data_IF_157333268263
#
_entry.id   IF_157333268263
#
_cell.length_a   1.000
_cell.length_b   1.000
_cell.length_c   1.000
_cell.angle_alpha   90.00
_cell.angle_beta   90.00
_cell.angle_gamma   90.00
#
_symmetry.space_group_name_H-M   'P 1'
#
loop_
_entity.id
_entity.type
_entity.pdbx_description
1 polymer ?
#
# COMPACT_ATOMS: atom_id res chain seq x y z
N UNK A 1 -2.69 -25.87 19.74
CA UNK A 1 -3.31 -24.78 18.87
C UNK A 1 -3.43 -23.18 18.75
N UNK A 2 -3.32 -23.03 17.58
CA UNK A 2 -3.08 -21.22 17.64
C UNK A 2 -4.04 -20.53 18.01
N UNK A 3 -4.06 -19.54 19.05
CA UNK A 3 -5.40 -18.65 19.27
C UNK A 3 -5.87 -18.20 18.57
N UNK A 4 -7.30 -18.70 18.03
CA UNK A 4 -8.01 -17.69 17.69
C UNK A 4 -8.37 -16.33 17.80
N UNK A 5 -8.14 -15.60 16.71
CA UNK A 5 -8.64 -14.09 17.44
C UNK A 5 -10.18 -13.97 15.78
N UNK A 6 -11.09 -13.41 16.79
CA UNK A 6 -12.47 -12.78 16.00
C UNK A 6 -11.51 -11.12 15.88
N UNK A 7 -11.74 -10.74 14.44
CA UNK A 7 -11.39 -9.87 13.14
C UNK A 7 -12.91 -9.10 12.84
N UNK A 8 -12.82 -8.16 12.69
CA UNK A 8 -13.73 -6.94 12.04
C UNK A 8 -12.87 -6.60 10.47
N UNK A 9 -13.41 -6.30 9.34
CA UNK A 9 -12.58 -5.80 8.37
C UNK A 9 -13.82 -4.29 7.78
N UNK A 10 -13.29 -3.69 8.38
CA UNK A 10 -13.97 -2.00 7.67
C UNK A 10 -13.67 -1.51 6.34
N UNK A 11 -15.30 -1.39 6.16
CA UNK A 11 -14.65 -0.77 4.37
C UNK A 11 -14.99 -2.41 3.61
N UNK A 12 -15.31 -3.48 4.11
CA UNK A 12 -15.25 -4.51 3.44
C UNK A 12 -16.25 -4.63 1.92
N UNK A 13 -16.52 -4.17 1.73
CA UNK A 13 -17.43 -4.00 0.54
C UNK A 13 -16.49 -2.96 -0.76
N UNK A 14 -15.31 -2.25 -0.40
CA UNK A 14 -14.18 -1.61 -1.31
C UNK A 14 -13.20 -2.55 -1.50
N UNK A 15 -12.52 -2.36 -2.92
CA UNK A 15 -11.64 -3.22 -3.49
C UNK A 15 -10.44 -3.57 -2.36
N UNK A 16 -9.94 -2.93 -1.36
CA UNK A 16 -9.03 -3.18 -0.38
C UNK A 16 -9.78 -4.08 0.25
N UNK A 17 -10.46 -3.45 0.90
CA UNK A 17 -11.90 -5.07 1.87
C UNK A 17 -12.14 -5.74 1.37
N UNK A 18 -12.57 -5.90 0.21
CA UNK A 18 -12.82 -7.04 -0.39
C UNK A 18 -10.89 -8.12 -0.83
N UNK A 19 -10.27 -7.68 -0.64
CA UNK A 19 -8.65 -8.29 -1.11
C UNK A 19 -8.28 -8.46 0.68
N UNK A 20 -8.84 -7.83 1.48
CA UNK A 20 -8.33 -8.19 2.99
C UNK A 20 -9.03 -9.51 3.27
N UNK A 21 -10.23 -9.47 3.17
CA UNK A 21 -10.67 -10.59 3.63
C UNK A 21 -10.10 -11.98 2.58
N UNK A 22 -9.97 -11.36 1.28
CA UNK A 22 -9.50 -12.47 0.31
C UNK A 22 -8.27 -13.33 0.93
N UNK A 23 -7.08 -12.06 1.32
CA UNK A 23 -6.21 -12.27 1.89
C UNK A 23 -6.07 -13.39 3.53
N UNK A 24 -6.96 -12.96 4.07
CA UNK A 24 -6.95 -13.72 5.41
C UNK A 24 -7.50 -15.06 5.10
N UNK A 25 -8.10 -15.42 4.19
CA UNK A 25 -8.33 -16.84 3.68
C UNK A 25 -7.31 -17.39 3.53
N UNK A 26 -6.42 -16.75 2.18
CA UNK A 26 -5.50 -17.70 1.52
C UNK A 26 -4.17 -17.74 2.36
N UNK A 27 -4.05 -16.60 3.17
CA UNK A 27 -2.69 -17.05 4.07
C UNK A 27 -3.11 -17.84 5.60
N UNK A 28 -4.71 -18.47 5.71
CA UNK A 28 -4.89 -19.02 6.54
C UNK A 28 -4.77 -18.39 8.05
N UNK A 29 -4.74 -17.19 8.17
CA UNK A 29 -4.69 -16.19 9.31
C UNK A 29 -6.01 -17.58 10.67
N UNK A 30 -5.26 -16.97 11.63
CA UNK A 30 -6.02 -17.85 12.49
C UNK A 30 -7.16 -17.25 13.45
N UNK A 31 -8.41 -17.35 12.28
CA UNK A 31 -9.63 -16.88 13.09
C UNK A 31 -10.58 -17.73 13.19
N UNK A 32 -11.29 -16.93 14.46
CA UNK A 32 -12.67 -17.41 15.29
C UNK A 32 -13.42 -17.23 14.06
N UNK A 33 -14.02 -15.96 14.49
CA UNK A 33 -15.20 -15.18 13.54
C UNK A 33 -15.01 -14.03 13.18
N UNK A 34 -15.44 -13.74 11.95
CA UNK A 34 -14.64 -12.47 10.68
C UNK A 34 -16.31 -11.76 10.77
N UNK A 35 -15.96 -10.71 10.62
CA UNK A 35 -16.80 -9.81 10.61
C UNK A 35 -16.59 -8.96 9.53
N UNK A 36 -17.68 -8.89 8.73
CA UNK A 36 -17.38 -7.90 7.28
C UNK A 36 -18.68 -6.36 7.98
N UNK A 37 -17.75 -5.57 7.95
CA UNK A 37 -18.70 -3.98 8.42
C UNK A 37 -18.33 -2.68 7.16
N UNK A 38 -19.65 -2.10 7.11
CA UNK A 38 -19.60 -0.76 5.96
C UNK A 38 -20.41 -0.03 6.32
N UNK A 39 -20.77 1.05 5.46
CA UNK A 39 -21.96 1.62 5.94
C UNK A 39 -23.17 1.03 5.74
N UNK A 40 -24.47 1.92 6.38
CA UNK A 40 -26.12 1.59 6.23
C UNK A 40 -26.26 0.90 4.72
N UNK A 41 -25.97 1.57 3.90
CA UNK A 41 -26.11 1.63 3.00
C UNK A 41 -25.79 0.19 1.87
N UNK A 42 -24.56 0.10 2.68
CA UNK A 42 -24.24 -1.47 1.70
C UNK A 42 -24.24 -2.88 3.19
N UNK A 43 -24.67 -2.52 4.27
CA UNK A 43 -25.48 -3.68 5.29
C UNK A 43 -26.30 -4.46 4.33
N UNK A 44 -26.59 -5.79 5.07
CA UNK A 44 -27.06 -6.99 4.05
C UNK A 44 -26.36 -7.65 2.83
N UNK A 45 -25.65 -6.70 2.17
CA UNK A 45 -25.10 -7.33 1.13
C UNK A 45 -24.05 -8.81 1.20
N UNK A 46 -23.86 -9.00 0.81
CA UNK A 46 -22.83 -10.50 0.53
C UNK A 46 -21.48 -10.46 0.19
N UNK A 47 -20.14 -10.41 1.19
CA UNK A 47 -18.66 -10.38 0.72
C UNK A 47 -18.17 -12.03 0.73
N UNK A 48 -17.53 -12.18 0.03
CA UNK A 48 -16.62 -13.30 -0.25
C UNK A 48 -15.93 -13.31 0.85
N UNK A 49 -15.70 -14.41 1.76
CA UNK A 49 -14.39 -14.90 2.55
C UNK A 49 -14.30 -16.56 2.56
N UNK A 50 -12.99 -16.71 1.07
CA UNK A 50 -12.85 -18.13 0.78
C UNK A 50 -14.60 -18.73 0.25
N UNK A 51 -14.41 -20.01 0.82
CA UNK A 51 -15.65 -20.36 0.42
C UNK A 51 -16.88 -20.17 0.89
N UNK A 52 -17.01 -19.08 1.69
CA UNK A 52 -17.97 -18.88 2.85
C UNK A 52 -18.60 -16.97 1.80
N UNK A 53 -19.77 -16.81 2.31
CA UNK A 53 -20.64 -15.45 2.13
C UNK A 53 -20.38 -15.46 3.46
N UNK A 54 -20.10 -13.54 3.49
CA UNK A 54 -20.44 -13.00 4.74
C UNK A 54 -21.44 -11.84 4.68
N UNK A 55 -22.09 -11.82 5.52
CA UNK A 55 -23.78 -10.94 5.36
C UNK A 55 -22.96 -10.05 5.97
N UNK A 56 -22.66 -8.39 5.31
CA UNK A 56 -22.10 -6.93 5.92
C UNK A 56 -23.17 -6.68 6.90
N UNK A 57 -22.47 -6.24 8.24
CA UNK A 57 -23.14 -5.73 9.41
C UNK A 57 -22.83 -3.92 8.72
N UNK A 58 -24.03 -3.28 9.73
CA UNK A 58 -23.72 -1.64 9.58
C UNK A 58 -22.69 -1.22 11.06
N UNK A 59 -21.78 -0.88 10.37
CA UNK A 59 -20.81 0.21 11.10
C UNK A 59 -21.02 0.88 12.51
N UNK A 60 -21.98 1.49 12.16
CA UNK A 60 -22.89 2.75 12.94
C UNK A 60 -23.12 1.74 14.69
N UNK A 61 -23.60 0.58 14.30
CA UNK A 61 -24.26 -0.34 15.25
C UNK A 61 -23.07 -1.22 16.11
N UNK A 62 -22.15 -1.41 15.24
CA UNK A 62 -21.50 -2.42 15.47
C UNK A 62 -20.96 -2.44 16.92
N UNK A 63 -20.66 -3.85 17.67
CA UNK A 63 -19.97 -3.52 19.24
C UNK A 63 -18.24 -4.24 18.99
N UNK A 64 -17.85 -3.08 18.98
CA UNK A 64 -16.01 -3.74 18.38
C UNK A 64 -15.30 -4.36 19.82
N UNK A 65 -16.32 -4.77 21.04
CA UNK A 65 -16.11 -4.90 22.03
C UNK A 65 -15.56 -6.60 22.08
N UNK A 66 -16.24 -7.07 20.61
CA UNK A 66 -16.46 -8.46 20.34
C UNK A 66 -15.14 -9.19 19.03
N UNK A 67 -14.08 -7.71 19.05
CA UNK A 67 -13.55 -8.57 18.14
C UNK A 67 -11.80 -8.06 19.02
N UNK A 68 -10.41 -8.62 18.43
CA UNK A 68 -9.49 -8.27 19.27
C UNK A 68 -8.88 -7.17 17.77
N UNK A 69 -8.85 -7.79 16.64
CA UNK A 69 -8.35 -6.59 15.36
C UNK A 69 -9.48 -6.27 14.67
N UNK A 70 -8.95 -5.04 14.50
CA UNK A 70 -10.04 -4.16 13.44
C UNK A 70 -8.90 -3.55 12.01
N UNK A 71 -9.04 -4.29 10.77
CA UNK A 71 -8.09 -3.95 9.76
C UNK A 71 -9.38 -2.99 8.75
N UNK A 72 -9.41 -1.51 9.03
CA UNK A 72 -10.00 -0.38 8.39
C UNK A 72 -8.81 0.09 6.95
N UNK A 73 -10.50 0.06 6.22
CA UNK A 73 -10.32 0.83 4.78
C UNK A 73 -11.80 1.14 4.63
N UNK A 74 -11.89 1.94 5.46
CA UNK A 74 -13.37 3.04 4.94
C UNK A 74 -13.22 4.40 4.35
N UNK A 75 -12.22 4.75 4.37
CA UNK A 75 -11.60 6.19 3.85
C UNK A 75 -11.74 7.12 5.53
N UNK A 76 -10.60 7.59 5.09
CA UNK A 76 -9.65 8.75 6.22
C UNK A 76 -11.34 9.12 7.70
N UNK A 77 -11.89 9.84 7.03
CA UNK A 77 -13.29 10.69 8.16
C UNK A 77 -13.85 9.33 8.44
N UNK A 78 -14.14 8.17 7.97
CA UNK A 78 -14.57 7.23 8.90
C UNK A 78 -13.17 6.36 9.85
N UNK A 79 -12.27 6.51 9.41
CA UNK A 79 -11.74 6.16 10.36
C UNK A 79 -11.30 7.09 11.87
N UNK A 80 -11.27 8.31 11.55
CA UNK A 80 -11.35 9.29 12.66
C UNK A 80 -11.85 9.20 13.68
N UNK A 81 -13.38 8.85 13.08
CA UNK A 81 -14.64 8.41 14.30
C UNK A 81 -14.47 7.08 14.61
N UNK A 82 -14.36 6.10 14.10
CA UNK A 82 -14.24 4.61 14.21
C UNK A 82 -13.37 3.84 14.80
N UNK A 83 -12.31 3.88 14.46
CA UNK A 83 -10.68 3.56 14.96
C UNK A 83 -10.62 3.93 16.12
N UNK A 84 -10.88 5.06 17.15
CA UNK A 84 -10.50 5.56 18.48
C UNK A 84 -11.75 4.66 18.89
N UNK A 85 -12.96 4.64 18.67
CA UNK A 85 -14.33 4.01 19.15
C UNK A 85 -13.63 2.47 19.06
N UNK A 86 -12.88 1.70 18.43
CA UNK A 86 -12.76 0.23 18.36
C UNK A 86 -11.77 0.16 19.41
N UNK A 87 -10.33 0.64 19.44
CA UNK A 87 -9.65 1.28 20.63
C UNK A 87 -9.69 0.80 21.74
N UNK A 88 -10.53 2.07 22.17
CA UNK A 88 -11.61 2.15 23.90
C UNK A 88 -12.19 0.91 23.90
N UNK A 89 -12.55 0.27 22.94
CA UNK A 89 -13.34 -1.20 22.81
C UNK A 89 -12.40 -2.09 23.19
N UNK A 90 -11.08 -2.01 23.44
CA UNK A 90 -9.79 -2.97 23.45
C UNK A 90 -9.62 -3.52 21.78
N UNK A 91 -10.42 -3.12 20.92
CA UNK A 91 -9.68 -3.97 19.12
C UNK A 91 -8.48 -3.41 19.41
N UNK A 92 -7.07 -4.02 18.78
CA UNK A 92 -6.60 -3.43 18.03
C UNK A 92 -6.55 -2.83 16.39
N UNK A 93 -6.57 -1.37 16.18
CA UNK A 93 -6.86 -1.30 14.62
C UNK A 93 -5.48 -1.28 13.91
N UNK A 94 -5.70 -1.75 12.62
CA UNK A 94 -5.24 -1.36 11.45
C UNK A 94 -5.47 -1.03 10.52
N UNK A 95 -5.06 0.55 10.44
CA UNK A 95 -5.44 1.34 9.63
C UNK A 95 -5.30 2.02 8.28
N UNK A 96 -5.48 1.72 7.04
CA UNK A 96 -5.38 1.91 6.06
C UNK A 96 -4.84 2.95 5.65
N UNK A 97 -5.97 4.06 6.18
CA UNK A 97 -6.52 5.57 5.23
C UNK A 97 -5.28 6.45 6.23
N UNK A 98 -4.82 7.64 5.15
CA UNK A 98 -4.05 8.39 6.21
C UNK A 98 -4.07 9.35 7.06
N UNK A 99 -5.12 9.05 8.04
CA UNK A 99 -5.94 9.80 8.94
C UNK A 99 -4.70 9.73 10.74
N UNK A 100 -4.09 8.84 10.48
CA UNK A 100 -3.67 8.52 11.70
C UNK A 100 -2.01 8.60 11.52
N UNK A 101 -1.65 8.14 10.13
CA UNK A 101 0.12 8.39 9.50
C UNK A 101 1.05 8.95 10.33
N UNK A 102 0.69 10.11 10.72
CA UNK A 102 1.63 11.49 10.92
C UNK A 102 1.09 11.78 12.69
N UNK A 103 0.56 10.91 13.38
CA UNK A 103 0.45 11.08 14.54
C UNK A 103 1.31 9.85 15.25
N UNK A 104 2.83 10.97 15.95
CA UNK A 104 3.55 10.37 16.92
C UNK A 104 3.59 8.86 18.07
N UNK A 105 1.95 9.61 18.28
CA UNK A 105 1.80 8.13 18.94
C UNK A 105 1.79 6.81 18.38
N UNK A 106 1.37 7.19 16.67
CA UNK A 106 0.76 5.94 16.39
C UNK A 106 2.30 5.76 15.26
N UNK A 107 2.28 3.98 15.32
CA UNK A 107 3.46 3.40 14.44
C UNK A 107 2.82 2.73 13.15
N UNK A 108 3.57 4.00 11.88
CA UNK A 108 4.03 3.48 10.80
C UNK A 108 4.49 2.27 10.28
N UNK A 109 3.75 1.42 9.94
CA UNK A 109 4.77 -0.04 9.67
C UNK A 109 4.63 -0.82 8.36
N UNK A 110 5.64 -1.09 7.88
CA UNK A 110 5.95 -1.82 6.94
C UNK A 110 6.67 -2.97 7.64
N UNK A 111 6.19 -4.87 7.27
CA UNK A 111 6.73 -5.58 8.13
C UNK A 111 8.06 -6.08 7.96
N UNK A 112 7.94 -5.85 6.94
CA UNK A 112 9.38 -6.36 6.04
C UNK A 112 10.95 -4.95 6.46
N UNK A 113 10.74 -3.69 7.50
CA UNK A 113 11.17 -2.85 7.25
C UNK A 113 11.64 -2.13 9.06
N UNK A 114 9.99 -2.17 9.43
CA UNK A 114 10.36 -2.03 10.84
C UNK A 114 8.87 -2.48 12.10
N UNK A 115 9.42 -3.82 11.69
CA UNK A 115 8.56 -4.59 12.38
C UNK A 115 8.51 -4.37 14.11
N UNK A 116 9.45 -3.95 14.00
CA UNK A 116 9.99 -3.82 15.65
C UNK A 116 8.28 -2.70 16.34
N UNK A 117 8.27 -1.50 15.52
CA UNK A 117 7.34 -0.38 15.71
C UNK A 117 5.92 -0.86 15.95
N UNK A 118 5.23 -2.29 15.78
CA UNK A 118 4.22 -2.49 15.83
C UNK A 118 3.98 -2.31 17.41
N UNK A 119 5.21 -2.93 18.43
CA UNK A 119 4.93 -2.70 19.77
C UNK A 119 4.07 -1.41 20.51
N UNK A 120 4.38 -0.20 19.46
CA UNK A 120 3.91 0.63 20.08
C UNK A 120 2.26 1.15 19.75
N UNK A 121 1.47 0.03 19.48
CA UNK A 121 0.48 -0.15 19.24
C UNK A 121 -0.83 -0.23 20.32
N UNK A 122 0.26 0.01 21.57
CA UNK A 122 -0.23 0.03 22.97
C UNK A 122 -0.22 1.76 22.94
N UNK A 123 0.28 2.37 22.85
CA UNK A 123 -0.16 3.68 22.62
C UNK A 123 -1.80 4.43 22.89
N UNK A 124 -1.93 3.78 21.47
CA UNK A 124 -3.30 4.44 21.20
C UNK A 124 -4.60 3.40 21.02
N UNK A 125 -3.84 2.08 21.00
CA UNK A 125 -4.61 0.88 19.94
C UNK A 125 -4.57 1.01 18.44
N UNK A 126 -3.84 1.89 17.78
CA UNK A 126 -4.07 1.57 16.71
C UNK A 126 -2.25 1.68 16.00
N UNK A 127 -2.66 0.82 14.81
CA UNK A 127 -1.28 0.99 13.50
C UNK A 127 -1.64 1.32 12.55
N UNK A 128 -0.64 2.34 11.95
CA UNK A 128 -1.39 2.85 11.02
C UNK A 128 -0.42 2.34 9.25
N UNK A 129 -1.02 1.45 8.43
CA UNK A 129 -0.82 1.01 7.23
C UNK A 129 -0.50 2.07 6.20
N UNK A 130 1.08 2.25 5.75
CA UNK A 130 1.21 3.48 5.08
C UNK A 130 0.38 3.08 3.56
N UNK A 131 1.05 4.46 2.93
CA UNK A 131 1.26 4.79 1.50
C UNK A 131 1.17 3.39 0.55
N UNK A 132 0.34 2.83 -0.60
CA UNK A 132 0.89 1.78 -1.43
C UNK A 132 2.09 2.25 -2.23
N UNK A 133 2.35 3.00 -2.80
CA UNK A 133 3.70 4.15 -3.15
C UNK A 133 4.92 3.92 -2.20
N UNK A 134 4.42 4.77 -1.09
CA UNK A 134 5.58 4.18 -0.02
C UNK A 134 5.70 2.83 0.41
N UNK A 135 4.91 2.12 0.51
CA UNK A 135 5.64 0.19 0.95
C UNK A 135 6.05 -0.20 0.08
N UNK A 136 6.18 -0.15 -1.63
CA UNK A 136 6.45 -0.91 -2.06
C UNK A 136 8.21 -0.10 -2.55
N UNK A 137 8.06 0.67 -2.36
CA UNK A 137 9.54 1.49 -2.44
C UNK A 137 10.68 1.05 -1.13
N UNK A 138 9.62 1.18 0.19
CA UNK A 138 10.48 1.21 1.09
C UNK A 138 10.81 -0.28 1.26
N UNK A 139 9.87 -1.42 0.74
CA UNK A 139 10.60 -2.60 0.68
C UNK A 139 11.40 -3.19 -0.44
N UNK A 140 11.62 -2.33 -1.43
CA UNK A 140 13.15 -1.85 -2.30
C UNK A 140 14.32 -1.67 -1.99
N UNK A 141 14.09 -0.80 -0.98
CA UNK A 141 15.21 0.06 -0.39
C UNK A 141 15.95 -0.06 0.92
N UNK A 142 15.02 -1.06 1.68
CA UNK A 142 15.61 -1.38 2.97
C UNK A 142 16.82 -2.67 2.77
N UNK A 143 17.02 -3.11 1.92
CA UNK A 143 18.68 -3.89 1.87
C UNK A 143 19.49 -3.47 1.40
N UNK A 144 19.03 -2.48 0.67
CA UNK A 144 20.11 -1.52 0.33
C UNK A 144 20.32 -0.24 1.23
N UNK A 145 19.62 0.32 2.08
CA UNK A 145 19.64 0.86 3.18
C UNK A 145 20.48 0.16 4.31
N UNK A 146 20.41 -0.85 4.83
CA UNK A 146 21.04 -1.46 5.62
C UNK A 146 22.28 -2.22 5.24
N UNK A 147 22.55 -2.00 4.15
CA UNK A 147 24.03 -2.48 3.67
C UNK A 147 24.52 -1.50 3.29
N UNK A 148 24.58 -0.24 3.17
CA UNK A 148 25.33 1.18 2.98
C UNK A 148 24.57 2.46 2.67
N UNK A 149 23.41 2.81 3.22
CA UNK A 149 22.86 3.74 3.74
C UNK A 149 22.52 4.29 2.32
N UNK A 150 21.42 5.20 1.99
CA UNK A 150 20.48 6.20 1.43
C UNK A 150 20.61 7.50 1.87
N UNK A 151 21.51 8.21 1.32
CA UNK A 151 21.25 10.12 1.55
C UNK A 151 20.04 10.47 0.48
N UNK A 152 19.59 9.89 -0.57
CA UNK A 152 18.60 10.52 -1.54
C UNK A 152 18.31 9.43 -2.11
N UNK A 153 16.64 9.98 -2.73
CA UNK A 153 15.84 9.33 -3.59
C UNK A 153 14.95 10.10 -4.27
N UNK A 154 15.24 10.11 -6.03
CA UNK A 154 14.44 10.65 -6.53
C UNK A 154 13.02 9.79 -7.14
N UNK A 155 12.09 9.72 -7.16
CA UNK A 155 11.29 8.87 -7.57
C UNK A 155 9.85 9.17 -8.46
N UNK A 156 9.92 8.93 -9.99
CA UNK A 156 8.78 8.84 -10.36
C UNK A 156 7.95 7.82 -10.29
N UNK A 157 6.31 7.79 -9.98
CA UNK A 157 5.39 7.03 -9.95
C UNK A 157 4.81 6.97 -11.14
N UNK A 158 4.48 5.62 -11.60
CA UNK A 158 3.09 5.41 -12.26
C UNK A 158 2.04 4.55 -11.72
N UNK A 159 1.29 5.33 -11.09
CA UNK A 159 0.57 5.15 -10.38
C UNK A 159 -0.91 4.23 -11.19
N UNK A 160 -1.48 3.20 -10.72
CA UNK A 160 -2.88 2.33 -11.29
C UNK A 160 -3.49 3.67 -10.91
N UNK A 161 -5.18 3.27 -11.95
CA UNK A 161 -6.30 4.22 -11.91
C UNK A 161 -7.17 3.62 -10.28
N UNK A 162 -6.83 2.10 -9.81
CA UNK A 162 -7.33 1.41 -8.89
C UNK A 162 -7.07 2.24 -7.43
N UNK A 163 -5.79 3.51 -7.50
CA UNK A 163 -5.43 3.93 -6.54
C UNK A 163 -6.59 4.48 -5.58
N UNK A 164 -7.76 4.98 -6.18
CA UNK A 164 -8.38 5.91 -6.68
C UNK A 164 -9.75 5.09 -5.99
N UNK A 165 -10.02 3.76 -6.28
CA UNK A 165 -10.89 2.90 -6.16
C UNK A 165 -11.22 2.94 -7.84
N UNK A 166 -12.90 1.92 -7.36
CA UNK A 166 -14.22 1.77 -8.48
C UNK A 166 -14.20 2.49 -9.47
N UNK A 167 -14.75 3.65 -8.92
CA UNK A 167 -15.62 4.97 -9.58
C UNK A 167 -13.93 5.09 -10.82
N UNK A 168 -13.01 5.24 -10.71
CA UNK A 168 -11.96 5.40 -11.29
C UNK A 168 -11.46 4.31 -12.26
N UNK A 169 -11.67 3.25 -11.86
CA UNK A 169 -11.18 2.32 -12.98
C UNK A 169 -12.37 2.21 -13.75
N UNK A 170 -13.63 2.33 -13.42
CA UNK A 170 -14.61 2.25 -14.38
C UNK A 170 -14.89 4.00 -15.16
N UNK A 171 -14.07 4.75 -14.77
CA UNK A 171 -13.83 6.28 -15.70
C UNK A 171 -12.86 5.78 -16.99
N UNK A 172 -11.58 5.09 -17.01
CA UNK A 172 -10.56 4.37 -17.68
C UNK A 172 -11.19 3.35 -18.69
N UNK A 173 -12.28 3.13 -17.98
CA UNK A 173 -12.92 1.53 -18.64
C UNK A 173 -14.15 2.29 -19.98
N UNK A 174 -14.32 2.94 -19.15
CA UNK A 174 -15.93 3.96 -20.35
C UNK A 174 -14.93 5.03 -20.91
N UNK A 175 -13.68 5.63 -20.77
CA UNK A 175 -13.38 6.39 -21.71
C UNK A 175 -12.33 5.62 -22.78
N UNK A 176 -11.75 4.62 -22.73
CA UNK A 176 -10.82 3.95 -23.60
C UNK A 176 -12.11 3.61 -24.52
N UNK A 177 -12.75 2.60 -24.51
CA UNK A 177 -14.00 2.29 -25.02
C UNK A 177 -14.69 3.42 -25.55
N UNK A 178 -15.32 4.49 -25.55
CA UNK A 178 -15.98 5.54 -26.13
C UNK A 178 -14.35 6.36 -27.08
N UNK A 179 -13.56 6.18 -26.61
CA UNK A 179 -12.50 6.33 -27.59
C UNK A 179 -12.13 5.50 -29.11
N UNK A 180 -12.53 4.46 -28.29
CA UNK A 180 -11.80 3.56 -29.85
C UNK A 180 -13.43 3.62 -30.78
N UNK A 181 -14.66 4.25 -30.24
CA UNK A 181 -15.59 3.67 -30.88
C UNK A 181 -16.02 4.96 -31.43
N UNK A 182 -15.18 5.68 -31.24
CA UNK A 182 -15.14 7.73 -32.41
C UNK A 182 -16.15 8.14 -31.16
N UNK A 183 -16.64 8.10 -29.83
CA UNK A 183 -17.51 8.89 -29.32
C UNK A 183 -16.86 9.59 -27.90
N UNK A 184 -17.49 10.79 -27.79
CA UNK A 184 -16.61 11.66 -26.52
C UNK A 184 -16.52 11.14 -25.53
N UNK A 185 -15.27 11.61 -24.92
CA UNK A 185 -15.13 11.13 -23.63
C UNK A 185 -15.81 12.25 -22.68
N UNK A 186 -15.80 11.80 -21.38
CA UNK A 186 -16.91 12.24 -20.27
C UNK A 186 -15.51 12.46 -18.81
N UNK A 187 -14.88 13.78 -18.41
CA UNK A 187 -14.05 13.34 -17.26
C UNK A 187 -14.87 13.60 -15.66
N UNK A 188 -14.83 12.61 -15.00
CA UNK A 188 -15.91 12.68 -13.69
C UNK A 188 -15.66 12.64 -12.43
N UNK A 189 -14.42 11.91 -12.79
CA UNK A 189 -13.25 11.09 -11.49
C UNK A 189 -12.22 12.01 -11.37
N UNK A 190 -11.49 11.97 -12.66
CA UNK A 190 -10.33 12.74 -12.87
C UNK A 190 -10.54 14.32 -13.68
N UNK A 191 -9.96 15.20 -12.93
CA UNK A 191 -10.48 16.71 -13.54
C UNK A 191 -9.61 17.02 -14.97
N UNK A 192 -9.09 15.65 -15.83
CA UNK A 192 -8.80 15.46 -17.43
C UNK A 192 -8.92 14.02 -17.48
N UNK A 193 -8.90 13.74 -18.68
CA UNK A 193 -8.85 12.36 -19.53
C UNK A 193 -7.78 11.80 -19.12
N UNK A 194 -8.36 10.46 -18.43
CA UNK A 194 -7.27 9.56 -18.13
C UNK A 194 -6.72 8.40 -19.12
N UNK A 195 -7.93 7.88 -20.11
CA UNK A 195 -7.69 6.88 -21.23
C UNK A 195 -6.41 7.88 -22.40
N UNK A 196 -5.59 6.87 -22.45
CA UNK A 196 -4.18 7.06 -23.32
C UNK A 196 -3.52 8.49 -22.76
N UNK A 197 -3.52 8.56 -21.64
CA UNK A 197 -2.52 10.33 -21.06
C UNK A 197 -2.34 10.03 -19.89
N UNK A 198 -1.36 10.68 -19.44
CA UNK A 198 -0.77 11.04 -18.18
C UNK A 198 -1.08 11.69 -17.14
N UNK A 199 -1.76 12.00 -16.18
CA UNK A 199 -1.78 12.99 -15.15
C UNK A 199 -0.36 13.16 -14.04
N UNK A 200 -0.11 14.13 -14.10
CA UNK A 200 0.98 14.41 -13.44
C UNK A 200 0.44 15.04 -11.87
N UNK A 201 -0.87 14.75 -11.15
CA UNK A 201 -1.54 15.09 -10.13
C UNK A 201 -2.22 13.70 -9.37
N UNK A 202 -2.08 13.36 -8.41
CA UNK A 202 -2.29 12.34 -7.45
C UNK A 202 -2.78 13.66 -6.10
N UNK A 203 -4.01 13.14 -5.50
CA UNK A 203 -4.33 14.12 -4.41
C UNK A 203 -4.58 15.48 -4.52
N UNK A 204 -4.28 16.51 -3.69
CA UNK A 204 -4.17 17.53 -3.71
C UNK A 204 -2.78 18.75 -3.76
N UNK A 205 -3.12 19.63 -4.08
CA UNK A 205 -1.54 20.52 -4.09
C UNK A 205 -1.34 21.08 -3.09
N UNK A 206 -0.02 20.79 -2.31
CA UNK A 206 0.23 21.72 -0.84
C UNK A 206 0.81 22.97 -1.13
N UNK A 207 1.03 23.60 -0.14
CA UNK A 207 1.63 24.93 -0.66
C UNK A 207 2.79 25.37 -1.01
N UNK A 208 3.76 24.10 -1.07
CA UNK A 208 5.04 24.18 -2.02
C UNK A 208 5.28 23.78 -3.03
N UNK A 209 4.01 23.39 -3.69
CA UNK A 209 3.83 23.30 -4.93
C UNK A 209 3.94 21.69 -5.37
N UNK A 210 4.14 20.85 -4.44
CA UNK A 210 3.74 19.25 -4.23
C UNK A 210 2.11 18.97 -4.12
N UNK A 211 2.08 17.89 -4.84
CA UNK A 211 0.86 17.11 -4.22
C UNK A 211 0.85 16.41 -3.13
N UNK A 212 -0.24 15.79 -2.24
CA UNK A 212 -0.21 15.41 -1.43
C UNK A 212 0.41 13.92 -1.20
N UNK A 213 0.03 13.56 -2.27
CA UNK A 213 0.21 11.42 -2.20
C UNK A 213 2.41 11.91 -2.55
N UNK A 214 2.95 12.93 -3.07
CA UNK A 214 4.01 13.26 -2.98
C UNK A 214 4.30 13.51 -1.81
N UNK A 215 3.87 14.20 -0.89
CA UNK A 215 4.53 14.88 0.40
C UNK A 215 4.17 13.11 1.11
N UNK A 216 3.24 12.45 0.92
CA UNK A 216 3.34 10.91 1.82
C UNK A 216 4.47 10.23 1.41
N UNK A 217 4.47 10.22 0.37
CA UNK A 217 6.24 9.33 0.07
C UNK A 217 7.55 10.07 0.84
N UNK A 218 7.77 11.10 1.05
CA UNK A 218 8.60 12.42 1.69
C UNK A 218 8.68 11.69 3.51
N UNK A 219 7.37 12.17 3.61
CA UNK A 219 7.25 12.06 5.38
C UNK A 219 6.97 10.43 5.80
N UNK A 220 6.62 9.26 5.09
CA UNK A 220 6.08 8.11 5.48
C UNK A 220 7.82 7.50 5.18
N UNK A 221 8.17 7.33 4.19
CA UNK A 221 9.62 7.20 3.98
C UNK A 221 10.28 7.94 5.47
N UNK A 222 10.72 8.88 6.14
CA UNK A 222 11.23 9.19 6.64
C UNK A 222 10.97 8.57 7.91
N UNK A 223 9.47 8.29 8.26
CA UNK A 223 8.59 7.89 10.01
C UNK A 223 9.44 6.17 9.52
N UNK A 224 9.19 5.64 8.51
CA UNK A 224 9.27 4.23 8.62
C UNK A 224 10.47 4.18 8.75
N UNK A 225 11.67 4.80 7.95
CA UNK A 225 13.00 4.17 8.37
C UNK A 225 13.75 4.77 9.32
N UNK A 226 12.68 5.71 9.65
CA UNK A 226 14.19 6.41 11.47
C UNK A 226 14.45 6.87 11.06
N UNK A 227 14.69 7.36 10.02
CA UNK A 227 15.70 8.56 9.87
C UNK A 227 15.19 9.88 8.93
N UNK A 228 15.25 11.14 9.89
CA UNK A 228 14.89 12.29 9.00
C UNK A 228 15.58 12.71 7.82
N UNK A 229 16.97 12.24 7.91
CA UNK A 229 17.80 12.76 6.89
C UNK A 229 17.96 12.40 5.59
N UNK A 230 17.36 11.13 4.94
CA UNK A 230 16.87 10.76 3.71
C UNK A 230 16.12 11.70 3.09
N UNK A 231 17.03 12.70 2.08
CA UNK A 231 16.26 13.45 1.37
C UNK A 231 15.34 12.94 -0.04
N UNK A 232 13.95 13.32 0.29
CA UNK A 232 12.93 12.25 -0.69
C UNK A 232 12.27 13.27 -2.11
N UNK A 233 12.53 13.15 -3.09
CA UNK A 233 11.71 14.07 -4.55
C UNK A 233 11.09 13.08 -5.21
N UNK A 234 9.94 13.34 -4.42
CA UNK A 234 8.97 12.37 -5.96
C UNK A 234 8.27 13.36 -6.86
N UNK A 235 7.82 12.90 -7.95
CA UNK A 235 7.06 13.00 -8.78
C UNK A 235 5.79 11.90 -8.64
N UNK A 236 3.97 12.02 -8.78
CA UNK A 236 3.53 11.66 -8.65
C UNK A 236 2.48 11.41 -9.72
N UNK A 237 2.43 10.32 -10.78
CA UNK A 237 2.06 10.73 -11.87
C UNK A 237 1.10 9.25 -12.11
N UNK A 238 -0.20 9.61 -12.44
CA UNK A 238 -1.57 8.76 -12.67
C UNK A 238 -1.41 8.07 -14.39
N UNK A 239 -1.46 7.11 -14.60
CA UNK A 239 -1.24 6.41 -15.56
C UNK A 239 -2.63 5.20 -16.25
N UNK A 240 -2.79 5.24 -17.30
CA UNK A 240 -4.10 4.58 -18.05
C UNK A 240 -3.80 3.00 -17.64
N UNK A 241 -3.57 2.57 -16.55
CA UNK A 241 -3.20 0.98 -15.82
C UNK A 241 -4.49 0.63 -14.76
N UNK A 242 -4.42 -0.48 -14.92
CA UNK A 242 -5.67 -0.96 -13.97
C UNK A 242 -5.17 -1.01 -12.34
N UNK A 243 -4.52 -1.75 -12.47
CA UNK A 243 -3.96 -2.60 -11.65
C UNK A 243 -2.32 -2.46 -11.38
N UNK A 244 -1.85 -2.42 -10.35
CA UNK A 244 -0.40 -2.16 -9.95
C UNK A 244 0.12 -0.64 -10.16
N UNK A 245 0.83 -0.72 -9.33
CA UNK A 245 1.67 0.80 -9.35
C UNK A 245 3.18 0.22 -10.08
N UNK A 246 3.84 1.17 -10.36
CA UNK A 246 5.12 1.65 -10.86
C UNK A 246 6.16 2.48 -10.48
N UNK A 247 7.34 2.23 -10.72
CA UNK A 247 8.00 3.30 -9.84
C UNK A 247 9.69 3.21 -10.62
N UNK A 248 10.12 4.33 -11.21
CA UNK A 248 11.36 4.71 -11.73
C UNK A 248 12.43 5.66 -10.56
N UNK A 249 12.69 4.76 -9.83
CA UNK A 249 13.88 5.26 -8.52
C UNK A 249 15.16 5.41 -8.96
N UNK A 250 15.53 6.22 -8.54
CA UNK A 250 17.12 6.61 -8.73
C UNK A 250 17.38 7.23 -6.82
N UNK A 251 18.52 6.38 -6.63
CA UNK A 251 19.15 6.46 -4.99
C UNK A 251 20.40 6.67 -5.18
N UNK A 252 21.22 7.46 -4.29
CA UNK A 252 22.35 7.73 -4.07
C UNK A 252 22.53 7.47 -2.56
N UNK A 253 23.58 6.57 -2.69
CA UNK A 253 23.66 5.84 -1.51
C UNK A 253 25.06 6.55 -0.65
N UNK A 254 24.93 6.25 0.74
CA UNK A 254 26.17 6.67 1.57
C UNK A 254 27.74 6.18 1.07
N UNK A 255 27.43 4.96 0.87
CA UNK A 255 28.64 4.08 0.48
C UNK A 255 28.63 3.49 -0.60
N UNK A 256 29.29 3.42 -1.65
CA UNK A 256 29.39 2.97 -2.82
C UNK A 256 28.76 1.64 -3.00
N UNK A 257 27.55 1.09 -3.31
CA UNK A 257 27.32 -0.42 -3.91
C UNK A 257 27.52 -0.56 -5.54
N UNK A 258 27.77 -1.74 -5.38
CA UNK A 258 27.62 -2.42 -7.28
C UNK A 258 26.51 -2.81 -7.16
N UNK A 259 25.27 -2.73 -9.04
CA UNK A 259 24.67 -2.90 -9.38
C UNK A 259 24.50 -4.60 -9.15
N UNK A 260 25.51 -5.65 -8.96
CA UNK A 260 25.56 -6.79 -8.58
C UNK A 260 25.33 -7.13 -7.16
N UNK A 261 25.89 -6.31 -6.51
CA UNK A 261 25.70 -6.25 -5.06
C UNK A 261 24.59 -6.01 -4.82
N UNK A 262 23.84 -5.07 -5.23
CA UNK A 262 22.42 -4.57 -4.97
C UNK A 262 21.73 -5.60 -5.41
N UNK A 263 21.71 -6.48 -6.44
CA UNK A 263 20.96 -7.33 -7.14
C UNK A 263 20.75 -8.50 -6.07
N UNK A 264 22.30 -8.89 -5.28
CA UNK A 264 22.44 -10.13 -4.35
C UNK A 264 21.55 -9.84 -3.33
N UNK A 265 21.29 -8.62 -2.65
CA UNK A 265 20.52 -8.51 -1.44
C UNK A 265 19.60 -8.15 -1.91
N UNK A 266 18.69 -7.73 -3.19
CA UNK A 266 17.68 -7.57 -3.49
C UNK A 266 16.89 -9.31 -3.49
N UNK A 267 17.50 -10.05 -4.24
CA UNK A 267 17.25 -11.29 -4.42
C UNK A 267 17.33 -12.12 -3.04
N UNK A 268 18.03 -12.07 -1.69
CA UNK A 268 18.22 -12.17 -0.92
C UNK A 268 16.74 -11.90 0.06
N UNK A 269 16.38 -10.84 -0.23
CA UNK A 269 15.18 -10.11 0.80
C UNK A 269 13.92 -10.74 0.47
N UNK A 270 13.34 -10.86 2.19
CA UNK A 270 11.71 -11.40 1.96
C UNK A 270 11.19 -10.46 1.14
N UNK A 271 10.16 -10.74 0.31
CA UNK A 271 8.75 -10.27 -0.19
C UNK A 271 9.49 -9.45 -1.43
N UNK A 272 10.41 -9.72 -1.43
CA UNK A 272 11.10 -9.12 -3.09
C UNK A 272 10.80 -10.35 -3.84
N UNK A 273 10.83 -10.27 -4.75
CA UNK A 273 11.27 -11.29 -6.39
C UNK A 273 11.91 -10.08 -7.78
N UNK A 274 13.22 -10.38 -7.60
CA UNK A 274 14.15 -9.61 -8.72
C UNK A 274 13.93 -10.66 -9.96
N UNK A 275 13.16 -9.61 -10.82
CA UNK A 275 13.22 -9.72 -12.22
C UNK A 275 14.00 -8.61 -12.79
N UNK A 276 15.43 -9.10 -13.17
CA UNK A 276 16.68 -8.25 -13.50
C UNK A 276 17.43 -8.46 -15.00
N UNK A 277 16.38 -9.58 -15.95
CA UNK A 277 17.27 -10.10 -16.73
C UNK A 277 17.72 -8.95 -18.19
N UNK A 278 18.99 -8.62 -18.31
CA UNK A 278 19.31 -7.77 -19.40
C UNK A 278 18.74 -8.00 -20.96
N UNK A 279 17.66 -8.67 -20.93
CA UNK A 279 17.04 -9.12 -22.07
C UNK A 279 15.75 -8.68 -22.36
N UNK A 280 15.37 -8.90 -23.38
CA UNK A 280 13.72 -8.51 -24.08
C UNK A 280 12.87 -9.27 -22.98
N UNK A 281 11.84 -8.38 -22.61
CA UNK A 281 11.11 -8.89 -21.30
C UNK A 281 11.01 -9.24 -20.07
N UNK A 282 13.04 -8.92 -19.86
CA UNK A 282 13.40 -9.66 -18.88
C UNK A 282 13.68 -8.67 -17.36
N UNK A 283 12.32 -7.91 -17.40
CA UNK A 283 11.75 -6.88 -16.45
C UNK A 283 10.25 -7.11 -15.95
N UNK A 284 9.98 -6.53 -14.91
CA UNK A 284 8.83 -6.36 -14.36
C UNK A 284 7.87 -5.29 -15.01
N UNK A 285 6.21 -5.53 -15.37
CA UNK A 285 5.91 -4.90 -15.22
C UNK A 285 4.07 -4.84 -14.04
N UNK A 286 3.17 -3.78 -14.26
CA UNK A 286 1.82 -4.01 -13.75
C UNK A 286 1.08 -4.56 -13.77
N UNK A 287 1.42 -5.30 -14.83
CA UNK A 287 0.00 -6.13 -15.86
C UNK A 287 0.52 -7.61 -15.82
N UNK A 288 1.74 -8.02 -15.86
CA UNK A 288 2.06 -9.14 -16.44
C UNK A 288 2.41 -9.78 -14.93
N UNK A 289 3.74 -9.11 -14.33
CA UNK A 289 4.25 -9.56 -12.95
C UNK A 289 3.11 -9.32 -11.64
N UNK A 290 2.95 -8.18 -11.33
CA UNK A 290 2.54 -7.55 -10.05
C UNK A 290 0.55 -8.13 -10.21
N UNK A 291 0.19 -7.37 -10.79
CA UNK A 291 -1.52 -7.65 -10.93
C UNK A 291 -1.88 -9.07 -10.16
N UNK A 292 -2.10 -8.81 -8.74
CA UNK A 292 -2.81 -10.32 -8.39
C UNK A 292 -2.10 -10.87 -7.38
N UNK A 293 -0.55 -10.52 -7.38
CA UNK A 293 0.37 -11.18 -6.96
C UNK A 293 1.12 -10.11 -5.44
N UNK A 294 1.66 -10.96 -4.18
CA UNK A 294 1.82 -10.82 -2.78
C UNK A 294 3.49 -9.96 -3.17
N UNK A 295 3.96 -10.32 -4.08
CA UNK A 295 5.92 -9.50 -3.94
C UNK A 295 5.81 -8.05 -4.26
N UNK A 296 6.96 -7.73 -4.49
CA UNK A 296 7.50 -6.49 -4.55
C UNK A 296 8.38 -7.03 -5.75
N UNK A 297 7.54 -6.92 -7.11
CA UNK A 297 9.06 -7.11 -8.21
C UNK A 297 9.89 -5.78 -8.55
N UNK A 298 11.20 -6.13 -8.30
CA UNK A 298 12.38 -5.21 -8.70
C UNK A 298 13.21 -5.60 -9.90
N UNK A 299 13.68 -4.70 -10.53
CA UNK A 299 14.24 -4.53 -11.84
C UNK A 299 15.23 -3.46 -12.15
N UNK A 300 15.87 -3.44 -13.68
CA UNK A 300 16.62 -2.40 -14.15
C UNK A 300 17.84 -1.93 -13.59
N UNK A 301 18.01 -2.59 -12.63
CA UNK A 301 19.24 -2.52 -11.55
C UNK A 301 20.50 -2.03 -12.40
N UNK A 302 21.04 -0.70 -11.84
CA UNK A 302 22.14 -0.36 -12.55
C UNK A 302 22.79 0.56 -11.90
N UNK A 303 24.35 0.61 -11.97
CA UNK A 303 24.36 1.83 -11.62
C UNK A 303 24.42 3.31 -12.49
N UNK A 304 24.01 4.26 -11.68
CA UNK A 304 24.17 5.46 -12.20
C UNK A 304 25.15 6.02 -12.94
N UNK A 305 25.43 6.49 -13.63
CA UNK A 305 26.44 7.17 -14.73
C UNK A 305 26.87 8.67 -14.31
N UNK A 306 25.75 9.27 -13.82
CA UNK A 306 25.72 10.25 -13.49
C UNK A 306 26.22 10.71 -11.89
N UNK A 307 26.30 9.46 -11.40
CA UNK A 307 26.78 9.96 -9.62
C UNK A 307 27.47 8.62 -9.71
N UNK A 308 28.57 8.87 -8.42
CA UNK A 308 29.43 7.76 -8.25
C UNK A 308 28.81 6.63 -7.07
N UNK A 309 27.94 7.17 -6.73
CA UNK A 309 27.54 6.16 -5.59
C UNK A 309 25.64 6.26 -5.48
N UNK A 310 25.57 6.50 -7.22
CA UNK A 310 24.29 6.33 -7.49
C UNK A 310 23.71 4.71 -8.03
N UNK A 311 22.74 4.47 -7.69
CA UNK A 311 21.86 3.09 -8.65
C UNK A 311 20.62 3.48 -8.67
N UNK A 312 20.03 2.60 -9.93
CA UNK A 312 18.64 3.12 -10.56
C UNK A 312 17.87 1.92 -10.86
N UNK A 313 16.88 1.63 -9.83
CA UNK A 313 16.35 0.81 -10.13
C UNK A 313 14.53 0.43 -10.74
N UNK A 314 13.69 -0.38 -11.19
CA UNK A 314 12.44 -0.06 -11.68
C UNK A 314 11.39 -1.35 -10.44
N UNK A 315 10.40 -0.35 -10.14
CA UNK A 315 9.69 -1.11 -8.90
C UNK A 315 8.17 -1.09 -9.14
N UNK A 316 7.89 -2.51 -8.93
CA UNK A 316 6.17 -2.37 -9.59
C UNK A 316 5.70 -3.55 -8.43
N UNK A 317 4.50 -3.10 -7.67
CA UNK A 317 3.93 -3.76 -6.88
C UNK A 317 2.25 -3.80 -7.46
N UNK A 318 1.18 -4.91 -7.02
CA UNK A 318 0.28 -4.42 -6.80
C UNK A 318 -0.33 -3.50 -5.69
N UNK A 319 -0.80 -2.40 -5.75
CA UNK A 319 -1.22 -1.10 -4.92
C UNK A 319 -2.67 -1.85 -4.04
N UNK A 320 -3.08 -2.72 -4.69
CA UNK A 320 -4.47 -2.91 -3.39
C UNK A 320 -4.25 -4.22 -2.37
N UNK A 321 -3.21 -5.16 -3.23
CA UNK A 321 -2.59 -6.20 -2.46
C UNK A 321 -1.52 -5.95 -1.70
N UNK A 322 0.05 -5.96 -2.42
CA UNK A 322 1.04 -5.63 -0.98
C UNK A 322 0.86 -4.05 -0.69
N UNK A 323 -0.07 -2.71 -1.71
CA UNK A 323 0.45 -2.00 -1.22
C UNK A 323 -0.76 -1.08 -0.33
N UNK A 324 -1.53 -2.67 -0.01
CA UNK A 324 -2.63 -2.33 1.26
C UNK A 324 -3.17 -3.18 2.22
N UNK A 325 -3.65 -4.56 1.23
CA UNK A 325 -4.52 -5.19 1.77
C UNK A 325 -3.73 -6.16 2.74
N UNK A 326 -2.40 -6.75 1.90
CA UNK A 326 -1.90 -8.15 2.13
C UNK A 326 -0.62 -7.13 3.24
N UNK A 327 -0.08 -5.82 3.35
CA UNK A 327 0.62 -5.28 4.30
C UNK A 327 -0.22 -5.44 5.82
N UNK A 328 -1.31 -4.72 5.84
CA UNK A 328 -2.43 -4.49 6.57
C UNK A 328 -2.34 -5.81 7.18
N UNK A 329 -2.55 -7.27 6.74
CA UNK A 329 -2.66 -8.49 7.43
C UNK A 329 -1.55 -9.34 7.73
N UNK A 330 -0.30 -8.71 7.39
CA UNK A 330 0.70 -8.94 7.65
C UNK A 330 1.16 -8.67 8.74
N UNK A 331 0.94 -7.17 9.49
CA UNK A 331 0.96 -6.14 10.53
C UNK A 331 0.16 -6.85 11.44
N UNK A 332 -0.80 -7.84 11.18
CA UNK A 332 -2.00 -7.97 11.73
C UNK A 332 -1.16 -9.85 12.05
N UNK A 333 -0.56 -10.08 11.60
CA UNK A 333 0.22 -11.61 11.77
C UNK A 333 0.73 -11.27 12.99
N UNK A 334 1.94 -10.37 12.73
CA UNK A 334 2.70 -10.51 13.52
C UNK A 334 2.62 -9.55 14.82
N UNK A 335 1.41 -8.50 14.79
CA UNK A 335 0.80 -8.73 15.74
C UNK A 335 0.00 -9.95 16.99
N UNK A 336 -0.71 -10.57 16.16
CA UNK A 336 -1.50 -11.71 16.82
C UNK A 336 -0.31 -12.88 17.20
N UNK A 337 0.33 -12.74 16.65
CA UNK A 337 1.94 -13.85 16.98
C UNK A 337 2.55 -13.31 18.19
N UNK A 338 3.06 -12.37 18.27
CA UNK A 338 3.95 -11.73 19.28
C UNK A 338 3.41 -10.73 20.47
N UNK A 339 2.01 -10.23 20.55
CA UNK A 339 1.99 -9.45 21.24
C UNK A 339 0.30 -9.76 21.79
N UNK A 340 -0.60 -10.67 21.37
CA UNK A 340 -2.00 -10.86 21.48
C UNK A 340 -2.02 -12.66 22.35
#
# INVERSE_FOLDING_TARGET
MSKKIDVAVVGATGAVGETMLEILHQRNFPVGKVYALASERSAGNAVSFGNKSLIVEDLATFDFSKVQVGLFSPGASVSKIYAPKAAEAGCVVIDNTSEFRYDDAIPLVVPEVNPHAIADYKNRGIIANPNCSTIQMMVALKPIYDAVGITRVNVCTYQAVSGTGKPAMDELAKQTAALLNGRPVESSVYPKQIAFNVLPHIDVFEDNGYTKEEMKMVWETKKIMEDDNIAVNPTAVRVPVFYGHSEAIHIETRDKLTAEDARKLLAEFEGIELLDNHVDGGYPTAVTEASGTDPVYVGRVREDISHPNGLNLWVVADNVRKGAALNSVQIAEILVENYL
#
